data_IF_497065340516
#
_entry.id   IF_497065340516
#
_cell.length_a   1.000
_cell.length_b   1.000
_cell.length_c   1.000
_cell.angle_alpha   90.00
_cell.angle_beta   90.00
_cell.angle_gamma   90.00
#
_symmetry.space_group_name_H-M   'P 1'
#
loop_
_entity.id
_entity.type
_entity.pdbx_description
1 polymer ?
#
# COMPACT_ATOMS: atom_id res chain seq x y z
N UNK A 1 5.63 -7.42 15.23
CA UNK A 1 4.53 -6.61 14.26
C UNK A 1 5.10 -6.00 13.00
N UNK A 2 4.45 -6.61 12.14
CA UNK A 2 5.61 -5.16 10.82
C UNK A 2 4.67 -4.61 10.45
N UNK A 3 5.08 -3.44 9.49
CA UNK A 3 4.40 -1.99 8.93
C UNK A 3 5.59 -2.65 7.63
N UNK A 4 5.12 -2.89 6.45
CA UNK A 4 5.97 -2.93 4.98
C UNK A 4 5.62 -1.74 4.06
N UNK A 5 5.04 -0.74 4.37
CA UNK A 5 4.06 0.16 3.44
C UNK A 5 4.33 1.46 4.34
N UNK A 6 5.51 2.45 4.59
CA UNK A 6 5.72 3.73 5.34
C UNK A 6 6.81 4.65 4.45
N UNK A 7 6.59 6.08 4.53
CA UNK A 7 7.70 6.62 3.63
C UNK A 7 8.44 7.05 4.38
N UNK A 8 9.60 8.26 4.18
CA UNK A 8 10.40 9.11 4.74
C UNK A 8 10.29 10.11 3.76
N UNK A 9 11.20 11.63 4.43
CA UNK A 9 11.07 12.88 3.51
C UNK A 9 11.52 12.33 2.03
N UNK A 10 11.88 11.07 1.17
CA UNK A 10 12.29 11.13 -0.13
C UNK A 10 10.69 10.85 -0.76
N UNK A 11 9.75 10.83 -0.27
CA UNK A 11 8.48 10.83 -0.86
C UNK A 11 8.24 12.32 -0.78
N UNK A 12 7.74 12.80 -1.83
CA UNK A 12 7.46 14.22 -1.91
C UNK A 12 6.54 14.69 -1.29
N UNK A 13 5.20 13.72 -0.74
CA UNK A 13 4.38 13.97 -0.08
C UNK A 13 4.56 13.94 1.93
N UNK A 14 5.50 13.46 1.80
CA UNK A 14 6.36 13.01 3.39
C UNK A 14 6.71 14.57 3.89
N UNK A 15 6.53 14.30 5.11
CA UNK A 15 6.82 15.69 5.95
C UNK A 15 8.59 15.66 6.10
N UNK A 16 9.01 16.86 5.74
CA UNK A 16 10.74 16.94 5.99
C UNK A 16 11.35 16.01 7.37
N UNK A 17 10.84 15.96 8.34
CA UNK A 17 11.01 15.80 9.37
C UNK A 17 10.96 14.16 9.77
N UNK A 18 10.70 13.07 8.80
CA UNK A 18 9.82 12.05 8.59
C UNK A 18 11.83 11.24 8.00
N UNK A 19 12.14 11.61 8.71
CA UNK A 19 13.35 10.86 8.48
C UNK A 19 13.74 9.10 8.46
N UNK A 20 14.39 8.69 7.57
CA UNK A 20 14.59 7.03 8.53
C UNK A 20 14.60 7.00 9.69
N UNK A 21 15.30 8.02 10.37
CA UNK A 21 15.97 7.74 12.06
C UNK A 21 14.45 8.00 12.58
N UNK A 22 13.97 9.11 12.12
CA UNK A 22 12.83 9.28 13.08
C UNK A 22 11.19 8.07 12.76
N UNK A 23 11.25 8.41 12.01
CA UNK A 23 10.50 6.48 11.85
C UNK A 23 11.17 5.36 12.01
N UNK A 24 12.14 5.44 11.94
CA UNK A 24 12.42 3.82 12.62
C UNK A 24 12.41 4.10 14.30
N UNK A 25 12.60 5.25 14.76
CA UNK A 25 12.31 5.39 16.39
C UNK A 25 10.65 5.41 16.39
N UNK A 26 9.47 6.38 16.09
CA UNK A 26 8.38 6.04 15.93
C UNK A 26 7.82 4.97 15.95
N UNK A 27 8.00 3.89 15.02
CA UNK A 27 7.73 2.44 14.73
C UNK A 27 8.54 1.63 15.56
N UNK A 28 9.41 1.71 16.17
CA UNK A 28 9.50 0.98 17.31
C UNK A 28 9.12 1.28 18.51
N UNK A 29 8.62 2.39 18.68
CA UNK A 29 7.95 2.84 20.38
C UNK A 29 6.74 1.95 19.87
N UNK A 30 6.05 2.09 18.79
CA UNK A 30 4.68 1.33 18.32
C UNK A 30 4.51 0.11 18.36
N UNK A 31 5.21 -0.95 18.47
CA UNK A 31 5.94 -1.99 18.78
C UNK A 31 6.02 -3.04 17.18
N UNK A 32 6.62 -2.28 16.34
CA UNK A 32 7.03 -2.66 15.08
C UNK A 32 8.66 -3.05 15.15
N UNK A 33 8.24 -4.42 14.98
CA UNK A 33 10.27 -4.89 14.52
C UNK A 33 10.20 -5.36 13.00
N UNK A 34 9.53 -5.60 12.00
CA UNK A 34 9.96 -5.73 10.81
C UNK A 34 9.29 -4.12 9.94
N UNK A 35 10.32 -3.58 9.57
CA UNK A 35 9.50 -2.43 8.93
C UNK A 35 10.30 -3.09 7.40
N UNK A 36 9.40 -2.14 6.49
CA UNK A 36 9.84 -1.89 5.10
C UNK A 36 9.26 -0.77 4.74
N UNK A 37 10.08 0.29 3.80
CA UNK A 37 10.08 1.83 3.37
C UNK A 37 9.74 1.41 2.17
N UNK A 38 8.83 2.15 1.69
CA UNK A 38 8.44 2.40 0.32
C UNK A 38 8.04 3.07 -0.42
N UNK A 39 9.00 4.24 -0.26
CA UNK A 39 8.92 5.55 -0.78
C UNK A 39 8.44 5.06 -2.44
N UNK A 40 7.05 6.83 -3.09
CA UNK A 40 7.02 6.42 -4.40
C UNK A 40 7.76 6.59 -5.47
N UNK A 41 7.97 6.30 -5.90
CA UNK A 41 9.18 5.99 -7.08
C UNK A 41 8.87 6.08 -9.09
N UNK A 42 9.24 6.40 -9.65
CA UNK A 42 8.88 6.50 -11.18
C UNK A 42 10.86 6.22 -12.08
N UNK A 43 10.75 4.85 -12.16
CA UNK A 43 11.72 5.01 -12.99
C UNK A 43 11.86 5.79 -14.52
N UNK A 44 12.74 5.98 -14.07
CA UNK A 44 13.00 7.07 -15.49
C UNK A 44 13.25 6.71 -17.01
N UNK A 45 13.47 5.28 -16.87
CA UNK A 45 13.16 5.14 -18.03
C UNK A 45 11.97 4.22 -18.49
N UNK A 46 10.61 4.44 -17.62
CA UNK A 46 9.49 4.73 -18.28
C UNK A 46 9.23 5.68 -18.27
N UNK A 47 8.58 5.74 -19.65
CA UNK A 47 7.86 6.98 -19.87
C UNK A 47 6.40 7.45 -18.98
N UNK A 48 6.47 8.91 -19.20
CA UNK A 48 5.32 9.37 -18.51
C UNK A 48 5.11 9.52 -17.01
N UNK A 49 6.24 9.95 -15.86
CA UNK A 49 6.25 10.56 -15.35
C UNK A 49 6.06 11.95 -14.92
N UNK A 50 5.22 12.27 -14.37
CA UNK A 50 4.62 13.86 -14.26
C UNK A 50 5.86 14.49 -13.64
N UNK A 51 5.84 15.72 -13.67
CA UNK A 51 6.64 16.58 -12.69
C UNK A 51 6.46 16.41 -11.02
N UNK A 52 5.83 15.69 -11.01
CA UNK A 52 5.77 14.96 -9.16
C UNK A 52 6.44 14.07 -8.69
N UNK A 53 6.55 12.98 -10.05
CA UNK A 53 6.77 12.16 -9.97
C UNK A 53 8.85 11.93 -10.44
N UNK A 54 8.65 12.84 -11.18
CA UNK A 54 10.22 13.01 -11.84
C UNK A 54 11.02 12.51 -10.91
N UNK A 55 11.31 13.55 -9.80
CA UNK A 55 12.78 13.77 -8.83
C UNK A 55 12.47 12.63 -7.92
N UNK A 56 11.45 11.77 -7.91
CA UNK A 56 11.28 10.34 -7.14
C UNK A 56 12.07 9.32 -7.83
N UNK A 57 12.93 9.04 -8.30
CA UNK A 57 13.51 7.81 -9.19
C UNK A 57 14.55 6.84 -8.50
N UNK A 58 15.17 6.41 -8.96
CA UNK A 58 15.58 4.83 -8.58
C UNK A 58 16.68 5.79 -7.68
N UNK A 59 17.51 6.15 -7.99
CA UNK A 59 18.77 6.72 -7.60
C UNK A 59 18.60 7.31 -6.12
N UNK A 60 17.19 8.77 -6.13
CA UNK A 60 16.46 8.81 -5.28
C UNK A 60 16.32 8.09 -3.90
N UNK A 61 15.67 7.10 -4.27
CA UNK A 61 14.99 6.11 -3.56
C UNK A 61 16.42 5.32 -2.64
N UNK A 62 17.02 4.37 -3.35
CA UNK A 62 18.35 4.04 -3.40
C UNK A 62 19.49 4.97 -2.57
N UNK A 63 19.43 6.01 -2.34
CA UNK A 63 19.77 6.70 -1.65
C UNK A 63 19.47 6.66 0.18
N UNK A 64 18.70 6.28 0.36
CA UNK A 64 17.97 5.61 1.98
C UNK A 64 19.16 4.70 2.15
N UNK A 65 19.52 3.99 1.69
CA UNK A 65 20.46 2.72 2.34
C UNK A 65 21.45 3.54 2.63
N UNK A 66 22.29 4.47 1.89
CA UNK A 66 23.66 5.31 2.52
C UNK A 66 23.01 6.38 4.00
N UNK A 67 21.47 7.08 4.13
CA UNK A 67 21.19 7.10 5.19
C UNK A 67 20.75 5.76 6.44
N UNK A 68 20.59 4.69 5.94
CA UNK A 68 20.65 3.70 6.73
C UNK A 68 22.11 3.14 7.25
N UNK A 69 23.02 3.55 6.41
CA UNK A 69 24.27 2.69 6.66
C UNK A 69 25.12 4.03 7.46
N UNK A 70 24.47 5.22 7.65
CA UNK A 70 24.97 6.56 8.42
C UNK A 70 24.59 6.33 9.78
N UNK A 71 23.15 5.20 10.15
CA UNK A 71 22.73 5.30 11.54
C UNK A 71 24.15 4.29 12.41
N UNK A 72 23.97 4.67 13.96
CA UNK A 72 24.53 3.61 14.54
C UNK A 72 23.53 2.52 15.04
N UNK A 73 24.07 1.26 15.49
CA UNK A 73 23.15 0.46 15.91
C UNK A 73 21.65 0.38 16.66
N UNK A 74 22.06 1.52 17.77
CA UNK A 74 20.99 2.58 18.50
C UNK A 74 19.72 3.08 17.50
N UNK A 75 20.68 3.83 16.74
CA UNK A 75 19.48 4.23 15.60
C UNK A 75 18.43 3.81 14.66
N UNK A 76 19.30 2.31 14.52
CA UNK A 76 18.60 1.57 13.59
C UNK A 76 17.69 1.03 14.61
N UNK A 77 17.38 1.12 15.92
CA UNK A 77 16.21 0.56 16.64
C UNK A 77 16.16 -0.86 16.98
N UNK A 78 17.28 -1.66 16.39
CA UNK A 78 16.73 -3.19 16.55
C UNK A 78 15.41 -3.68 15.31
N UNK A 79 14.64 -2.65 14.48
CA UNK A 79 13.70 -2.79 13.63
C UNK A 79 14.90 -3.94 12.57
N UNK A 80 14.17 -5.11 12.13
CA UNK A 80 14.69 -5.56 10.27
C UNK A 80 14.28 -5.17 9.87
N UNK A 81 14.89 -4.11 8.54
CA UNK A 81 14.24 -2.99 7.52
C UNK A 81 14.84 -3.48 6.29
N UNK A 82 13.75 -3.47 5.37
CA UNK A 82 13.83 -4.23 4.04
C UNK A 82 13.55 -2.43 3.58
N UNK A 83 14.06 -2.24 2.23
CA UNK A 83 13.98 -1.52 1.02
C UNK A 83 13.19 -1.51 0.02
N UNK A 84 11.90 -1.63 0.27
CA UNK A 84 11.41 -1.34 -1.33
C UNK A 84 10.71 -0.36 -1.74
N UNK A 85 9.81 0.13 -2.66
CA UNK A 85 9.40 1.24 -3.29
C UNK A 85 7.82 1.27 -3.54
N UNK A 86 6.98 2.52 -3.28
CA UNK A 86 5.36 1.88 -4.28
C UNK A 86 5.73 2.67 -5.46
N UNK A 87 5.28 1.65 -6.19
CA UNK A 87 5.19 1.92 -7.62
C UNK A 87 3.61 2.50 -8.10
N UNK A 88 3.32 2.92 -9.67
CA UNK A 88 2.51 3.71 -9.86
C UNK A 88 1.87 2.81 -10.72
N UNK A 89 0.48 2.22 -11.33
CA UNK A 89 -0.40 1.66 -12.09
C UNK A 89 -0.07 2.86 -13.91
N UNK A 90 0.40 2.81 -14.37
CA UNK A 90 0.49 3.30 -15.78
C UNK A 90 -0.12 3.22 -17.04
N UNK A 91 -0.92 1.69 -17.05
CA UNK A 91 -2.03 1.72 -17.64
C UNK A 91 -0.87 0.24 -18.77
N UNK A 92 -2.30 -0.63 -19.45
CA UNK A 92 -2.08 -1.69 -19.91
C UNK A 92 -1.37 -2.56 -19.29
N UNK A 93 -0.83 -3.19 -18.20
CA UNK A 93 -0.74 -3.78 -17.19
C UNK A 93 0.93 -3.55 -16.98
N UNK A 94 1.02 -2.09 -17.26
CA UNK A 94 2.34 -1.80 -16.72
C UNK A 94 2.67 -0.63 -15.40
N UNK A 95 3.78 -0.73 -14.99
CA UNK A 95 3.71 0.16 -13.75
C UNK A 95 5.05 0.68 -13.87
N UNK A 96 5.40 2.13 -13.18
CA UNK A 96 5.88 3.02 -13.10
C UNK A 96 7.44 2.50 -12.42
N UNK A 97 7.62 0.91 -12.93
CA UNK A 97 9.21 0.40 -12.67
C UNK A 97 9.53 -0.57 -13.55
N UNK A 98 10.48 -0.92 -14.38
CA UNK A 98 10.77 -2.07 -15.48
C UNK A 98 11.53 -3.19 -14.22
N UNK A 99 10.85 -4.50 -14.85
CA UNK A 99 11.77 -5.73 -14.23
C UNK A 99 12.92 -5.52 -13.56
N UNK A 100 13.98 -5.21 -14.67
CA UNK A 100 15.20 -5.23 -14.58
C UNK A 100 15.37 -4.03 -13.43
N UNK A 101 14.94 -3.07 -12.89
CA UNK A 101 15.06 -2.10 -11.59
C UNK A 101 14.75 -2.51 -10.46
N UNK A 102 13.29 -3.61 -10.79
CA UNK A 102 13.11 -4.31 -9.54
C UNK A 102 13.79 -5.10 -8.78
N UNK A 103 14.67 -5.40 -9.22
CA UNK A 103 15.76 -6.46 -8.87
C UNK A 103 17.04 -5.27 -7.31
N UNK A 104 16.46 -3.97 -7.91
CA UNK A 104 17.60 -3.13 -6.75
C UNK A 104 17.06 -2.68 -5.53
N UNK A 105 15.68 -3.48 -5.72
CA UNK A 105 14.51 -3.34 -4.08
C UNK A 105 14.75 -4.54 -3.77
N UNK A 106 14.02 -4.87 -2.40
CA UNK A 106 14.14 -6.19 -1.85
C UNK A 106 12.69 -6.63 -1.67
N UNK A 107 11.56 -5.49 -1.96
CA UNK A 107 10.17 -5.59 -2.54
C UNK A 107 9.93 -4.70 -3.80
N UNK A 108 9.02 -5.08 -4.06
CA UNK A 108 8.24 -3.86 -4.63
C UNK A 108 6.51 -3.63 -4.81
N UNK A 109 5.71 -3.03 -3.94
CA UNK A 109 4.83 -2.25 -3.74
C UNK A 109 3.73 -1.71 -4.84
N UNK A 110 2.29 -1.89 -5.86
CA UNK A 110 2.33 -1.05 -6.44
C UNK A 110 0.77 -0.81 -6.24
N UNK A 111 0.40 0.82 -6.28
CA UNK A 111 -0.80 1.27 -6.49
C UNK A 111 -1.81 1.20 -7.43
N UNK A 112 -2.87 0.38 -7.28
CA UNK A 112 -4.12 0.27 -8.66
C UNK A 112 -4.97 1.72 -8.87
N UNK A 113 -4.83 1.92 -7.49
CA UNK A 113 -6.49 3.18 -7.20
C UNK A 113 -6.10 4.43 -6.56
N UNK A 114 -4.89 5.35 -7.16
CA UNK A 114 -4.71 6.72 -7.09
C UNK A 114 -5.79 7.42 -7.88
N UNK A 115 -6.94 7.34 -8.09
CA UNK A 115 -7.52 7.82 -8.34
C UNK A 115 -7.83 9.16 -8.31
N UNK A 116 -7.45 9.92 -7.44
CA UNK A 116 -6.96 11.31 -6.82
C UNK A 116 -6.27 11.83 -8.10
N UNK A 117 -5.40 11.08 -8.43
CA UNK A 117 -4.70 12.00 -9.55
C UNK A 117 -5.31 12.11 -11.21
N UNK A 118 -6.48 12.89 -11.50
CA UNK A 118 -7.47 13.01 -12.16
C UNK A 118 -5.88 13.44 -14.03
N UNK A 119 -6.74 12.87 -14.76
CA UNK A 119 -6.03 12.93 -16.07
C UNK A 119 -4.29 12.21 -16.38
N UNK A 120 -4.39 11.39 -15.03
CA UNK A 120 -3.24 10.78 -14.84
C UNK A 120 -3.33 9.15 -14.49
N UNK A 121 -3.89 9.07 -13.73
CA UNK A 121 -4.31 7.39 -12.98
C UNK A 121 -5.30 7.08 -13.38
N UNK A 122 -6.40 8.12 -13.64
CA UNK A 122 -7.83 8.19 -13.80
C UNK A 122 -8.38 9.19 -14.57
N UNK A 123 -8.74 8.45 -15.74
CA UNK A 123 -9.83 9.04 -16.87
C UNK A 123 -10.47 10.65 -16.12
N UNK A 124 -10.23 11.57 -17.23
CA UNK A 124 -10.96 12.83 -16.41
C UNK A 124 -12.07 13.10 -16.11
N UNK A 125 -13.40 12.19 -17.54
CA UNK A 125 -14.41 12.24 -17.19
C UNK A 125 -15.20 11.23 -16.92
N UNK A 126 -14.38 9.79 -16.02
CA UNK A 126 -14.75 8.83 -15.25
C UNK A 126 -16.11 9.26 -13.76
N UNK A 127 -17.10 9.30 -13.89
CA UNK A 127 -17.87 9.99 -13.11
C UNK A 127 -18.63 8.62 -12.82
N UNK A 128 -19.50 7.71 -13.29
CA UNK A 128 -20.71 7.06 -13.27
C UNK A 128 -19.89 5.92 -12.06
N UNK A 129 -20.53 5.54 -11.33
CA UNK A 129 -20.20 4.21 -10.31
C UNK A 129 -19.77 3.24 -10.62
N UNK A 130 -20.55 2.00 -12.12
CA UNK A 130 -20.02 1.28 -12.72
C UNK A 130 -19.17 1.04 -13.43
N UNK A 131 -18.75 2.00 -14.10
CA UNK A 131 -17.46 2.62 -15.10
C UNK A 131 -16.48 2.80 -14.01
N UNK A 132 -16.43 3.11 -12.73
CA UNK A 132 -15.41 3.52 -11.63
C UNK A 132 -15.25 2.09 -11.09
N UNK A 133 -16.21 1.14 -10.94
CA UNK A 133 -16.00 -0.45 -10.10
C UNK A 133 -15.41 -1.57 -10.92
N UNK A 134 -15.58 -0.99 -12.64
CA UNK A 134 -15.06 -1.93 -13.59
C UNK A 134 -13.65 -1.60 -13.51
N UNK A 135 -13.17 -0.12 -13.61
CA UNK A 135 -11.92 0.19 -13.65
C UNK A 135 -10.71 -0.25 -12.38
N UNK A 136 -11.58 -0.18 -11.04
CA UNK A 136 -10.90 -0.52 -9.99
C UNK A 136 -10.60 -1.75 -10.07
N UNK A 137 -11.53 -3.02 -10.65
CA UNK A 137 -11.89 -4.39 -10.94
C UNK A 137 -10.32 -4.57 -11.75
N UNK A 138 -10.32 -3.76 -12.91
CA UNK A 138 -9.33 -4.45 -14.18
C UNK A 138 -8.08 -4.12 -13.69
N UNK A 139 -7.63 -2.73 -13.09
CA UNK A 139 -6.40 -2.54 -12.64
C UNK A 139 -5.82 -3.37 -11.38
N UNK A 140 -7.22 -3.86 -10.50
CA UNK A 140 -6.28 -4.58 -9.62
C UNK A 140 -5.64 -5.82 -10.00
N UNK A 141 -6.55 -6.42 -10.97
CA UNK A 141 -6.25 -7.70 -11.84
C UNK A 141 -4.87 -7.67 -12.71
N UNK A 142 -4.98 -6.34 -13.57
CA UNK A 142 -3.90 -6.33 -14.21
C UNK A 142 -2.32 -6.19 -13.11
N UNK A 143 -2.67 -5.79 -12.02
CA UNK A 143 -1.48 -5.39 -11.49
C UNK A 143 -1.01 -6.74 -10.71
N UNK A 144 -2.00 -7.63 -10.23
CA UNK A 144 -1.54 -8.80 -10.03
C UNK A 144 -0.72 -9.51 -11.13
N UNK A 145 -0.76 -9.57 -12.33
CA UNK A 145 -0.57 -10.03 -13.27
C UNK A 145 1.46 -9.78 -13.37
N UNK A 146 1.47 -8.57 -12.47
CA UNK A 146 3.16 -8.69 -12.89
C UNK A 146 4.02 -8.66 -11.65
N UNK A 147 4.60 -9.98 -12.24
CA UNK A 147 5.46 -10.94 -11.49
C UNK A 147 6.32 -10.53 -10.36
N UNK A 148 7.01 -9.79 -10.46
CA UNK A 148 8.28 -8.75 -9.49
C UNK A 148 7.62 -7.92 -8.89
N UNK A 149 6.11 -7.33 -8.34
CA UNK A 149 5.20 -7.28 -7.52
C UNK A 149 4.64 -7.88 -6.40
N UNK A 150 5.30 -7.96 -5.31
CA UNK A 150 5.22 -8.11 -4.07
C UNK A 150 3.27 -8.23 -3.56
N UNK A 151 2.93 -6.77 -3.81
CA UNK A 151 1.83 -6.39 -3.26
C UNK A 151 1.35 -5.48 -3.51
N UNK A 152 -0.28 -5.02 -3.49
CA UNK A 152 -1.24 -4.11 -3.97
C UNK A 152 -1.38 -3.59 -2.21
N UNK A 153 -1.11 -2.13 -2.69
CA UNK A 153 -1.34 -1.21 -1.60
C UNK A 153 -2.97 -0.61 -1.69
N UNK A 154 -3.33 -0.47 -0.64
CA UNK A 154 -4.60 0.09 -0.49
C UNK A 154 -5.86 0.20 -1.32
N UNK A 155 -5.63 -1.48 -1.53
CA UNK A 155 -6.76 -1.95 -2.59
C UNK A 155 -8.47 -1.38 -2.64
N UNK A 156 -8.72 -1.45 -3.37
CA UNK A 156 -10.12 -0.78 -3.18
C UNK A 156 -10.49 0.30 -2.40
N UNK A 157 -9.28 1.48 -1.74
CA UNK A 157 -9.41 2.45 -1.54
C UNK A 157 -9.91 3.62 -2.60
N UNK A 158 -10.79 4.17 -2.17
CA UNK A 158 -11.34 5.21 -2.87
C UNK A 158 -10.84 6.33 -3.18
N UNK A 159 -9.89 6.95 -3.78
CA UNK A 159 -9.49 8.25 -3.62
C UNK A 159 -10.13 8.98 -4.69
N UNK A 160 -10.29 10.07 -4.43
CA UNK A 160 -10.33 11.41 -5.86
C UNK A 160 -11.90 11.32 -6.22
N UNK A 161 -13.06 10.97 -5.04
CA UNK A 161 -14.51 10.79 -5.14
C UNK A 161 -15.03 10.83 -3.60
N UNK A 162 -14.54 12.26 -3.08
CA UNK A 162 -15.52 12.26 -1.42
C UNK A 162 -16.36 12.37 -1.70
N UNK A 163 -17.39 12.01 -0.49
CA UNK A 163 -18.21 11.10 0.06
C UNK A 163 -19.50 10.94 -0.99
N UNK A 164 -18.37 9.51 -1.53
CA UNK A 164 -18.88 8.56 -2.48
C UNK A 164 -18.62 7.20 -2.36
N UNK A 165 -17.57 6.85 -1.07
CA UNK A 165 -16.77 5.76 -0.51
C UNK A 165 -17.70 4.53 -0.52
N UNK A 166 -18.87 4.48 0.23
CA UNK A 166 -19.91 3.48 0.76
C UNK A 166 -20.52 3.10 -0.56
N UNK A 167 -21.10 4.11 -2.07
CA UNK A 167 -21.90 3.90 -3.26
C UNK A 167 -20.85 2.89 -4.07
N UNK A 168 -19.48 3.26 -4.27
CA UNK A 168 -18.70 2.69 -5.08
C UNK A 168 -18.44 1.46 -4.58
N UNK A 169 -17.97 1.76 -2.98
CA UNK A 169 -17.81 0.25 -2.81
C UNK A 169 -18.84 -0.97 -2.69
N UNK A 170 -19.97 -0.31 -2.19
CA UNK A 170 -21.09 -1.02 -2.79
C UNK A 170 -21.84 -1.89 -4.41
N UNK A 171 -20.99 -0.80 -5.02
CA UNK A 171 -21.30 -1.20 -6.37
C UNK A 171 -20.00 -2.11 -7.28
N UNK A 172 -18.91 -2.79 -5.78
CA UNK A 172 -18.69 -3.58 -6.14
C UNK A 172 -19.38 -4.93 -5.97
N UNK A 173 -19.72 -6.35 -6.54
CA UNK A 173 -20.65 -7.02 -6.14
C UNK A 173 -19.78 -8.14 -5.18
N UNK A 174 -19.62 -9.13 -4.95
CA UNK A 174 -19.47 -9.98 -3.75
C UNK A 174 -18.63 -11.22 -4.87
N UNK A 175 -19.56 -11.20 -5.80
CA UNK A 175 -19.21 -11.79 -6.99
C UNK A 175 -17.57 -11.36 -7.79
N UNK A 176 -17.52 -10.31 -8.16
CA UNK A 176 -16.56 -9.66 -8.56
C UNK A 176 -15.13 -9.86 -7.76
N UNK A 177 -15.80 -9.14 -6.37
CA UNK A 177 -14.54 -9.16 -4.95
C UNK A 177 -13.67 -10.44 -5.21
N UNK A 178 -14.49 -12.01 -5.24
CA UNK A 178 -14.24 -13.30 -4.99
C UNK A 178 -13.36 -13.22 -6.12
N UNK A 179 -13.46 -12.91 -7.56
CA UNK A 179 -13.34 -13.22 -8.69
C UNK A 179 -11.70 -12.79 -8.57
N UNK A 180 -11.68 -10.93 -8.06
CA UNK A 180 -10.54 -10.79 -7.84
C UNK A 180 -9.45 -11.08 -7.21
N UNK A 181 -9.93 -11.47 -5.85
CA UNK A 181 -9.30 -12.04 -4.72
C UNK A 181 -8.43 -13.16 -4.74
N UNK A 182 -9.87 -13.90 -5.24
CA UNK A 182 -9.19 -15.88 -5.39
C UNK A 182 -7.80 -15.63 -6.97
N UNK A 183 -7.97 -14.48 -7.56
CA UNK A 183 -6.95 -14.22 -8.38
C UNK A 183 -5.54 -13.87 -8.39
N UNK A 184 -5.82 -12.73 -6.91
CA UNK A 184 -4.62 -11.89 -6.38
C UNK A 184 -3.72 -13.41 -5.13
N UNK A 185 -4.54 -14.16 -4.65
CA UNK A 185 -4.29 -15.51 -4.31
C UNK A 185 -3.24 -16.91 -5.25
N UNK A 186 -4.31 -17.13 -6.48
CA UNK A 186 -3.36 -17.59 -7.34
C UNK A 186 -2.09 -17.17 -7.68
N UNK A 187 -1.97 -15.89 -7.98
CA UNK A 187 -0.75 -15.02 -8.31
C UNK A 187 -0.08 -15.03 -7.21
N UNK A 188 -0.09 -15.41 -6.08
CA UNK A 188 1.08 -15.36 -4.64
C UNK A 188 0.83 -13.85 -4.11
N UNK A 189 0.05 -12.87 -4.64
CA UNK A 189 0.01 -11.31 -4.54
C UNK A 189 -0.71 -11.16 -3.25
N UNK A 190 0.55 -10.37 -1.90
CA UNK A 190 -0.36 -9.69 -0.60
C UNK A 190 -1.08 -8.51 -1.10
N UNK A 191 -2.06 -8.75 -0.53
CA UNK A 191 -3.23 -7.70 -0.15
C UNK A 191 -2.78 -6.61 1.09
N UNK A 192 -2.76 -5.70 0.92
CA UNK A 192 -2.52 -4.77 1.90
C UNK A 192 -3.79 -4.35 2.79
N UNK A 193 -3.65 -4.41 3.98
CA UNK A 193 -4.71 -3.71 5.16
C UNK A 193 -3.43 -2.81 5.46
N UNK A 194 -4.15 -1.53 4.31
CA UNK A 194 -3.51 0.11 4.88
C UNK A 194 -4.31 0.47 6.14
N UNK A 195 -3.65 1.03 7.04
CA UNK A 195 -4.12 1.86 7.85
C UNK A 195 -5.18 3.43 7.68
N UNK A 196 -4.79 4.39 6.75
CA UNK A 196 -5.32 5.11 6.56
C UNK A 196 -7.10 4.73 5.61
N UNK A 197 -7.10 3.87 5.38
CA UNK A 197 -8.12 2.92 5.02
C UNK A 197 -9.41 2.99 5.98
N UNK A 198 -8.90 3.14 7.28
CA UNK A 198 -9.64 2.85 8.50
C UNK A 198 -10.34 3.78 8.54
N UNK A 199 -9.39 4.94 8.48
CA UNK A 199 -10.32 6.46 8.81
C UNK A 199 -10.19 7.14 8.08
N UNK A 200 -11.03 6.81 6.37
CA UNK A 200 -12.19 7.15 5.36
C UNK A 200 -13.34 7.76 6.30
N UNK A 201 -13.81 8.88 5.74
CA UNK A 201 -14.87 9.32 6.00
C UNK A 201 -16.17 8.31 4.88
N UNK A 202 -16.39 7.38 6.16
CA UNK A 202 -17.55 6.41 5.28
C UNK A 202 -18.52 5.69 6.58
N UNK A 203 -19.37 5.16 6.41
CA UNK A 203 -19.96 4.49 7.36
C UNK A 203 -19.49 3.48 7.83
N UNK A 204 -19.54 3.81 9.28
CA UNK A 204 -18.84 3.21 10.57
C UNK A 204 -19.99 1.83 11.16
N UNK A 205 -19.49 0.43 11.38
CA UNK A 205 -19.83 0.09 12.17
C UNK A 205 -20.00 0.48 14.14
N UNK A 206 -20.99 -0.43 14.46
CA UNK A 206 -21.22 0.12 16.35
C UNK A 206 -19.53 0.07 16.52
N UNK A 207 -19.14 -0.61 16.56
CA UNK A 207 -17.80 -0.97 17.36
C UNK A 207 -16.78 0.10 16.63
N UNK A 208 -16.98 1.07 15.13
CA UNK A 208 -16.08 1.71 14.98
C UNK A 208 -15.36 1.55 13.65
N UNK A 209 -15.21 0.96 12.89
CA UNK A 209 -14.47 -0.12 11.75
C UNK A 209 -15.43 0.74 9.88
N UNK A 210 -14.95 0.59 9.24
CA UNK A 210 -15.77 0.91 7.82
C UNK A 210 -16.29 -0.27 7.43
N UNK A 211 -17.99 -0.11 7.15
CA UNK A 211 -18.35 -1.17 7.06
C UNK A 211 -17.89 -2.18 5.47
N UNK A 212 -18.15 -1.29 4.58
CA UNK A 212 -17.81 -1.63 3.03
C UNK A 212 -16.54 -2.54 3.44
N UNK A 213 -15.65 -1.61 4.11
CA UNK A 213 -14.33 -2.28 3.93
C UNK A 213 -14.20 -3.77 4.71
N UNK A 214 -14.81 -4.18 6.06
CA UNK A 214 -15.30 -5.11 6.61
C UNK A 214 -15.44 -5.99 5.60
N UNK A 215 -16.51 -5.85 4.85
CA UNK A 215 -16.84 -6.88 3.72
C UNK A 215 -16.11 -7.10 2.88
N UNK A 216 -15.42 -6.03 1.93
CA UNK A 216 -14.11 -6.61 1.15
C UNK A 216 -13.10 -7.16 1.51
N UNK A 217 -12.96 -6.95 3.16
CA UNK A 217 -11.86 -7.36 3.79
C UNK A 217 -11.94 -8.97 4.26
N UNK A 218 -13.20 -9.09 4.51
CA UNK A 218 -13.47 -10.47 4.76
C UNK A 218 -13.13 -11.24 3.54
N UNK A 219 -14.09 -10.96 2.54
CA UNK A 219 -13.98 -11.82 1.03
C UNK A 219 -12.73 -11.80 0.52
N UNK A 220 -11.77 -11.15 0.99
CA UNK A 220 -10.21 -11.61 0.30
C UNK A 220 -9.68 -12.56 1.60
N UNK A 221 -10.13 -12.13 2.93
CA UNK A 221 -10.02 -13.33 3.85
C UNK A 221 -10.23 -14.61 3.23
N UNK A 222 -11.24 -15.01 3.16
CA UNK A 222 -12.79 -16.28 2.62
C UNK A 222 -11.99 -16.56 1.30
N UNK A 223 -11.18 -15.89 0.49
CA UNK A 223 -10.06 -16.08 -0.80
C UNK A 223 -9.13 -16.75 -0.53
N UNK A 224 -8.85 -16.60 0.61
CA UNK A 224 -7.29 -16.96 1.02
C UNK A 224 -5.84 -16.26 0.63
N UNK A 225 -6.02 -14.43 0.66
CA UNK A 225 -5.15 -14.14 0.08
C UNK A 225 -4.60 -13.92 1.47
N UNK A 226 -2.94 -13.03 1.26
CA UNK A 226 -1.75 -13.38 1.76
C UNK A 226 -2.13 -11.88 1.80
N UNK A 227 -1.83 -11.39 3.56
CA UNK A 227 -1.79 -10.04 3.97
C UNK A 227 -0.60 -9.76 4.47
N UNK A 228 -0.59 -8.28 4.30
CA UNK A 228 0.76 -7.26 4.96
C UNK A 228 -0.18 -5.99 5.33
N UNK A 229 0.41 -5.26 6.50
CA UNK A 229 0.30 -4.46 7.15
C UNK A 229 1.10 -3.36 6.46
N UNK A 230 0.33 -2.09 6.27
CA UNK A 230 0.74 -0.79 5.88
C UNK A 230 0.25 0.32 6.66
N UNK A 231 0.80 1.07 6.89
CA UNK A 231 0.75 2.48 7.88
C UNK A 231 0.13 3.25 6.76
N UNK A 232 1.28 3.31 5.83
CA UNK A 232 0.88 4.56 4.55
C UNK A 232 1.50 5.66 5.33
N UNK A 233 2.34 6.30 5.92
CA UNK A 233 2.25 6.69 7.09
C UNK A 233 3.75 7.73 6.37
N UNK A 234 3.34 8.89 6.31
CA UNK A 234 4.18 9.77 5.83
C UNK A 234 4.91 10.95 6.66
N UNK A 235 4.63 11.13 8.27
CA UNK A 235 4.88 11.32 9.60
C UNK A 235 5.37 10.48 10.31
N UNK A 236 5.55 10.85 11.47
CA UNK A 236 5.80 10.14 13.22
C UNK A 236 4.50 9.68 13.68
N UNK A 237 3.71 10.93 13.57
CA UNK A 237 2.11 10.78 14.05
C UNK A 237 1.32 9.63 13.14
N UNK A 238 1.18 9.56 12.21
CA UNK A 238 0.62 8.35 11.64
C UNK A 238 0.88 6.68 12.46
N UNK A 239 2.39 6.80 12.82
CA UNK A 239 2.51 5.40 13.48
C UNK A 239 2.37 5.44 14.54
N UNK A 240 1.38 5.90 14.92
CA UNK A 240 1.19 5.93 16.49
C UNK A 240 0.70 4.12 16.56
N UNK A 241 1.19 4.12 17.87
CA UNK A 241 0.46 2.80 18.16
C UNK A 241 -0.99 2.48 18.69
N UNK A 242 -2.02 3.02 18.86
CA UNK A 242 -3.38 3.34 18.81
C UNK A 242 -3.86 2.68 17.77
N UNK A 243 -3.07 3.40 16.51
CA UNK A 243 -3.41 3.45 14.85
C UNK A 243 -3.18 1.86 14.63
N UNK A 244 -2.02 0.93 15.08
CA UNK A 244 -1.68 -0.13 14.89
C UNK A 244 -2.66 -1.03 15.20
N UNK A 245 -3.20 -0.67 16.55
CA UNK A 245 -4.04 -1.69 17.65
C UNK A 245 -5.47 -1.75 17.01
N UNK A 246 -5.92 -0.44 16.31
CA UNK A 246 -7.18 -0.69 15.66
C UNK A 246 -7.13 -1.43 14.58
N UNK A 247 -6.01 -1.44 13.89
CA UNK A 247 -5.82 -1.87 12.10
C UNK A 247 -5.61 -3.58 12.73
N UNK A 248 -4.59 -4.00 13.83
CA UNK A 248 -5.05 -5.24 14.31
C UNK A 248 -6.86 -6.38 14.43
N UNK A 249 -7.48 -4.75 15.18
CA UNK A 249 -8.76 -5.44 15.59
C UNK A 249 -9.43 -5.73 14.16
N UNK A 250 -9.22 -4.57 13.36
CA UNK A 250 -10.01 -5.02 12.20
C UNK A 250 -9.87 -6.27 11.26
N UNK A 251 -8.53 -6.63 11.06
CA UNK A 251 -8.07 -7.98 10.75
C UNK A 251 -8.43 -8.87 11.31
N UNK A 252 -8.47 -8.73 12.32
CA UNK A 252 -9.11 -9.87 13.49
C UNK A 252 -10.41 -10.08 13.15
N UNK A 253 -11.51 -8.54 13.03
CA UNK A 253 -12.77 -9.14 12.74
C UNK A 253 -13.16 -9.66 11.41
N UNK A 254 -12.11 -9.38 10.26
CA UNK A 254 -11.88 -10.01 9.07
C UNK A 254 -11.55 -11.27 8.90
N UNK A 255 -11.15 -12.03 9.88
CA UNK A 255 -10.12 -13.26 9.68
C UNK A 255 -9.14 -13.29 9.80
N UNK A 256 -8.27 -12.21 9.55
CA UNK A 256 -7.04 -12.10 8.87
C UNK A 256 -6.11 -12.06 10.02
N UNK A 257 -4.78 -13.20 9.76
CA UNK A 257 -3.98 -12.67 10.36
C UNK A 257 -2.63 -12.86 9.80
N UNK A 258 -1.74 -11.63 10.25
CA UNK A 258 -0.63 -11.17 9.62
C UNK A 258 0.38 -12.28 10.19
N UNK A 259 1.72 -12.34 9.36
CA UNK A 259 2.63 -13.50 9.49
C UNK A 259 3.40 -12.27 10.29
N UNK A 260 4.86 -12.66 10.94
CA UNK A 260 5.60 -11.53 11.63
C UNK A 260 6.55 -11.71 10.98
N UNK A 261 6.75 -11.72 9.58
CA UNK A 261 7.44 -11.10 8.58
C UNK A 261 7.19 -11.50 7.12
N UNK A 262 6.67 -10.70 6.68
CA UNK A 262 5.84 -10.93 5.26
C UNK A 262 6.85 -11.62 4.05
N UNK A 263 8.19 -11.64 4.53
CA UNK A 263 8.78 -11.77 3.25
C UNK A 263 9.39 -13.50 3.52
N UNK A 264 9.67 -13.85 5.06
CA UNK A 264 9.37 -15.42 5.52
C UNK A 264 8.68 -16.30 4.91
N UNK A 265 8.90 -16.59 4.19
CA UNK A 265 8.09 -18.15 3.94
C UNK A 265 8.00 -19.17 5.12
N UNK A 266 6.95 -19.32 5.91
CA UNK A 266 6.71 -20.23 7.15
C UNK A 266 7.05 -21.66 6.41
N UNK A 267 7.82 -22.28 7.17
CA UNK A 267 7.89 -23.83 6.63
C UNK A 267 6.91 -24.75 6.59
#
# INVERSE_FOLDING_TARGET
MHDIHCHTHLSSCAKREATLKTMLAALKKSGVTVCGIANHLWDSAVPGASSWYAPQDINHNLSLREEYAALTPEERAGIKLYFGCETEYVGQGRISLKAESAKLFDYVLVSAHHFHMKNFVRPLELEDTPGICRLMLERFLECCNIDFVFGIVHPFMVLGYPGRIDEILKGLSDADLRRAFSYAAEKDKSVEINICTLYQDTKMTSDGFPEEYLRVFSIAAECKCKFHLGSDAHDTERVASERFAHALKFAQKCGIIFPEDPFVREK
#
